data_IF_843235180250
#
_entry.id   IF_843235180250
#
_cell.length_a   1.000
_cell.length_b   1.000
_cell.length_c   1.000
_cell.angle_alpha   90.00
_cell.angle_beta   90.00
_cell.angle_gamma   90.00
#
_symmetry.space_group_name_H-M   'P 1'
#
loop_
_entity.id
_entity.type
_entity.pdbx_description
1 polymer ?
#
# COMPACT_ATOMS: atom_id res chain seq x y z
N UNK A 1 -17.37 24.67 -0.78
CA UNK A 1 -16.48 23.52 -1.28
C UNK A 1 -16.75 22.65 0.03
N UNK A 2 -17.64 21.60 -0.13
CA UNK A 2 -18.06 20.68 0.71
C UNK A 2 -16.54 19.92 1.56
N UNK A 3 -16.56 20.01 3.03
CA UNK A 3 -15.37 19.06 3.12
C UNK A 3 -15.72 17.60 3.38
N UNK A 4 -14.93 17.08 2.12
CA UNK A 4 -15.30 15.34 1.74
C UNK A 4 -14.40 15.01 3.25
N UNK A 5 -14.98 14.77 4.70
CA UNK A 5 -14.25 14.30 5.37
C UNK A 5 -13.99 12.68 5.17
N UNK A 6 -12.80 12.43 4.61
CA UNK A 6 -12.03 11.19 3.87
C UNK A 6 -12.10 10.52 5.71
N UNK A 7 -12.65 9.63 5.83
CA UNK A 7 -12.57 8.75 7.30
C UNK A 7 -12.51 7.77 6.42
N UNK A 8 -10.97 6.63 6.77
CA UNK A 8 -10.06 5.47 6.51
C UNK A 8 -10.20 4.82 7.96
N UNK A 9 -10.96 3.23 7.32
CA UNK A 9 -11.20 2.49 8.01
C UNK A 9 -9.60 2.71 8.56
N UNK A 10 -9.29 1.51 10.08
CA UNK A 10 -8.39 1.52 10.59
C UNK A 10 -6.70 0.41 9.72
N UNK A 11 -7.46 -0.71 9.05
CA UNK A 11 -6.90 -1.04 8.08
C UNK A 11 -6.11 -0.58 7.09
N UNK A 12 -7.20 0.12 6.42
CA UNK A 12 -6.71 1.23 5.01
C UNK A 12 -5.85 2.46 5.67
N UNK A 13 -5.91 2.73 6.58
CA UNK A 13 -4.46 3.92 7.41
C UNK A 13 -3.62 2.72 7.13
N UNK A 14 -3.31 1.66 7.85
CA UNK A 14 -2.02 0.92 8.10
C UNK A 14 -1.75 0.96 6.66
N UNK A 15 -2.38 -0.09 5.54
CA UNK A 15 -2.24 0.02 4.29
C UNK A 15 -1.91 1.20 3.68
N UNK A 16 -2.43 2.49 3.54
CA UNK A 16 -2.06 3.93 3.59
C UNK A 16 -0.14 4.01 3.72
N UNK A 17 -0.31 4.06 5.38
CA UNK A 17 0.94 4.39 5.76
C UNK A 17 1.88 2.89 5.42
N UNK A 18 2.09 1.82 4.92
CA UNK A 18 2.96 1.28 4.07
C UNK A 18 3.20 1.84 2.67
N UNK A 19 1.92 1.76 1.91
CA UNK A 19 2.02 2.29 0.61
C UNK A 19 2.69 3.65 -0.02
N UNK A 20 3.02 4.64 1.52
CA UNK A 20 3.49 5.78 1.06
C UNK A 20 5.26 5.39 1.84
N UNK A 21 5.31 4.59 2.36
CA UNK A 21 6.59 4.53 2.36
C UNK A 21 7.31 3.46 1.44
N UNK A 22 6.90 2.98 0.20
CA UNK A 22 7.01 2.52 -1.24
C UNK A 22 7.21 3.25 -2.30
N UNK A 23 5.82 4.35 -1.99
CA UNK A 23 6.09 5.41 -3.30
C UNK A 23 6.55 6.62 -2.86
N UNK A 24 7.12 6.48 -1.24
CA UNK A 24 8.66 7.20 -1.44
C UNK A 24 9.69 6.90 -1.99
N UNK A 25 9.62 5.74 -1.47
CA UNK A 25 11.05 4.98 -2.04
C UNK A 25 11.30 4.62 -3.69
N UNK A 26 10.27 5.21 -4.39
CA UNK A 26 10.21 4.84 -5.97
C UNK A 26 10.47 6.69 -6.07
N UNK A 27 9.64 7.48 -5.24
CA UNK A 27 10.42 8.73 -6.03
C UNK A 27 12.05 9.16 -5.53
N UNK A 28 12.61 8.41 -4.92
CA UNK A 28 13.97 8.16 -4.81
C UNK A 28 15.32 7.12 -5.52
N UNK A 29 14.18 6.50 -5.93
CA UNK A 29 14.55 5.47 -6.89
C UNK A 29 14.68 6.07 -8.41
N UNK A 30 15.94 5.35 -9.28
CA UNK A 30 15.49 5.50 -10.79
C UNK A 30 14.58 5.01 -11.94
N UNK A 31 13.50 5.21 -11.06
CA UNK A 31 11.89 4.67 -11.37
C UNK A 31 11.48 5.84 -11.48
N UNK A 32 11.42 6.53 -10.87
CA UNK A 32 10.84 8.15 -10.87
C UNK A 32 11.85 8.79 -12.08
N UNK A 33 10.68 9.21 -13.28
CA UNK A 33 10.97 9.61 -14.36
C UNK A 33 10.74 11.23 -14.78
N UNK A 34 10.08 11.95 -13.27
CA UNK A 34 9.60 13.65 -13.66
C UNK A 34 7.78 13.26 -13.66
N UNK A 35 7.59 12.44 -14.77
CA UNK A 35 6.47 12.85 -15.37
C UNK A 35 5.45 11.22 -14.99
N UNK A 36 5.91 10.52 -13.83
CA UNK A 36 5.29 8.86 -13.98
C UNK A 36 4.77 8.26 -12.35
N UNK A 37 4.48 9.94 -11.81
CA UNK A 37 4.03 10.20 -10.34
C UNK A 37 2.73 8.87 -10.05
N UNK A 38 1.82 9.22 -10.59
CA UNK A 38 0.50 8.91 -10.91
C UNK A 38 0.69 6.79 -11.41
N UNK A 39 2.18 6.79 -11.73
CA UNK A 39 1.81 5.50 -11.80
C UNK A 39 2.33 4.63 -10.88
N UNK A 40 3.74 5.21 -10.69
CA UNK A 40 4.70 4.87 -9.37
C UNK A 40 3.45 4.87 -8.17
N UNK A 41 2.45 5.76 -7.83
CA UNK A 41 1.61 5.63 -6.75
C UNK A 41 0.29 4.60 -6.85
N UNK A 42 -0.11 4.48 -7.86
CA UNK A 42 -0.83 3.07 -8.20
C UNK A 42 0.20 1.76 -7.86
N UNK A 43 1.31 1.52 -8.33
CA UNK A 43 2.13 0.30 -8.66
C UNK A 43 2.63 -0.06 -6.75
N UNK A 44 2.61 1.22 -6.11
CA UNK A 44 2.64 1.33 -4.40
C UNK A 44 1.52 0.91 -3.55
N UNK A 45 0.36 0.94 -3.76
CA UNK A 45 -0.71 0.89 -3.01
C UNK A 45 -0.66 -0.89 -4.23
N UNK A 46 -0.66 -1.28 -5.34
CA UNK A 46 -0.78 -2.68 -5.31
C UNK A 46 0.25 -3.63 -5.09
N UNK A 47 1.25 -3.16 -4.52
CA UNK A 47 2.39 -4.11 -4.11
C UNK A 47 2.20 -4.31 -2.61
N UNK A 48 1.57 -2.94 -2.05
CA UNK A 48 0.96 -3.33 -0.50
C UNK A 48 -0.41 -4.32 -0.39
N UNK A 49 -0.90 -3.97 -1.31
CA UNK A 49 -2.17 -5.21 -1.36
C UNK A 49 -1.58 -6.26 -0.97
N UNK A 50 -0.42 -6.97 -1.93
CA UNK A 50 -0.08 -8.45 -2.21
C UNK A 50 0.61 -8.35 -0.99
N UNK A 51 1.23 -7.35 -0.33
CA UNK A 51 2.09 -7.79 0.51
C UNK A 51 0.91 -8.30 1.86
N UNK A 52 -0.01 -7.05 2.10
CA UNK A 52 -1.52 -7.53 2.92
C UNK A 52 -1.93 -9.40 2.94
N UNK A 53 -1.95 -8.72 1.62
CA UNK A 53 -2.76 -10.51 1.20
C UNK A 53 -1.59 -11.77 1.03
N UNK A 54 -0.67 -11.84 1.42
CA UNK A 54 0.23 -12.70 1.38
C UNK A 54 0.80 -13.38 2.74
N UNK A 55 0.79 -11.82 3.75
CA UNK A 55 0.71 -11.63 5.14
C UNK A 55 -0.44 -12.93 5.86
N UNK A 56 -1.59 -12.62 5.33
CA UNK A 56 -2.77 -12.57 5.45
C UNK A 56 -2.83 -14.64 5.38
N UNK A 57 -2.81 -14.57 4.38
CA UNK A 57 -2.24 -16.35 3.46
C UNK A 57 -1.37 -17.33 4.64
N UNK A 58 -0.45 -16.49 5.07
CA UNK A 58 0.30 -17.02 5.78
C UNK A 58 0.16 -17.10 7.42
N UNK A 59 -0.50 -16.17 7.98
CA UNK A 59 -1.12 -16.24 9.36
C UNK A 59 -2.33 -16.88 9.37
N UNK A 60 -3.28 -17.22 8.23
CA UNK A 60 -4.47 -18.07 8.50
C UNK A 60 -3.64 -19.83 8.14
N UNK A 61 -2.96 -19.90 6.67
CA UNK A 61 -2.12 -21.31 7.23
C UNK A 61 -1.28 -21.79 8.14
N UNK A 62 -0.68 -21.30 9.01
CA UNK A 62 0.03 -21.34 10.24
C UNK A 62 -1.27 -21.66 11.82
N UNK A 63 -2.65 -21.17 11.55
CA UNK A 63 -3.57 -21.44 12.14
C UNK A 63 -4.74 -22.52 11.41
N UNK A 64 -4.45 -23.29 10.62
CA UNK A 64 -4.88 -24.04 9.93
C UNK A 64 -4.37 -25.90 10.42
N UNK A 65 -2.97 -25.47 11.18
CA UNK A 65 -1.96 -26.51 11.36
C UNK A 65 -2.57 -27.41 12.64
N UNK A 66 -3.66 -26.80 13.57
CA UNK A 66 -4.00 -27.11 14.77
C UNK A 66 -5.13 -28.83 14.46
#
# INVERSE_FOLDING_TARGET
MAKSYMQLQESEGHLLAAASRLYSAYLTSDQYTGDNEATLMRKAIQETLQMANAIDATVIADNEVE
#
